data_IF_310887398779
#
_entry.id   IF_310887398779
#
_cell.length_a   1.000
_cell.length_b   1.000
_cell.length_c   1.000
_cell.angle_alpha   90.00
_cell.angle_beta   90.00
_cell.angle_gamma   90.00
#
_symmetry.space_group_name_H-M   'P 1'
#
loop_
_entity.id
_entity.type
_entity.pdbx_description
1 polymer ?
#
# COMPACT_ATOMS: atom_id res chain seq x y z
N UNK A 1 -24.53 3.26 -9.09
CA UNK A 1 -23.41 3.11 -8.64
C UNK A 1 -21.95 3.14 -9.16
N UNK A 2 -22.03 3.19 -8.76
CA UNK A 2 -20.89 2.85 -8.94
C UNK A 2 -19.99 2.50 -8.65
N UNK A 3 -19.45 1.53 -8.65
CA UNK A 3 -18.59 0.76 -8.02
C UNK A 3 -17.40 1.06 -7.53
N UNK A 4 -16.69 1.38 -7.22
CA UNK A 4 -15.51 1.96 -6.75
C UNK A 4 -14.63 0.73 -6.14
N UNK A 5 -13.32 1.25 -7.04
CA UNK A 5 -11.85 0.67 -6.54
C UNK A 5 -11.84 0.46 -5.20
N UNK A 6 -12.68 1.11 -4.36
CA UNK A 6 -12.34 1.12 -2.45
C UNK A 6 -13.10 -0.30 -3.00
N UNK A 7 -13.93 -0.83 -3.63
CA UNK A 7 -14.76 -1.88 -3.54
C UNK A 7 -13.55 -3.09 -3.33
N UNK A 8 -12.27 -3.07 -4.23
CA UNK A 8 -11.70 -4.27 -4.49
C UNK A 8 -10.57 -3.84 -3.39
N UNK A 9 -10.01 -2.50 -3.10
CA UNK A 9 -9.24 -2.42 -2.02
C UNK A 9 -9.75 -3.14 -0.97
N UNK A 10 -10.96 -2.97 -0.34
CA UNK A 10 -11.11 -3.08 1.08
C UNK A 10 -11.44 -4.61 0.96
N UNK A 11 -11.54 -5.14 0.20
CA UNK A 11 -11.59 -6.93 -0.02
C UNK A 11 -9.68 -7.42 -0.09
N UNK A 12 -8.90 -6.57 -0.71
CA UNK A 12 -7.71 -6.74 -0.36
C UNK A 12 -7.37 -6.36 1.17
N UNK A 13 -7.70 -5.83 2.21
CA UNK A 13 -7.38 -5.70 2.82
C UNK A 13 -7.97 -6.61 4.06
N UNK A 14 -9.17 -7.09 4.15
CA UNK A 14 -9.59 -8.48 4.46
C UNK A 14 -8.97 -9.40 4.07
N UNK A 15 -8.73 -9.67 3.06
CA UNK A 15 -8.20 -11.26 2.60
C UNK A 15 -6.38 -11.51 2.93
N UNK A 16 -5.84 -10.06 2.59
CA UNK A 16 -4.37 -10.08 3.32
C UNK A 16 -3.99 -8.68 4.02
N UNK A 17 -4.27 -9.48 5.38
CA UNK A 17 -4.92 -8.36 6.28
C UNK A 17 -2.83 -7.72 7.02
N UNK A 18 -1.91 -8.24 6.33
CA UNK A 18 -1.24 -7.30 6.98
C UNK A 18 -0.82 -6.21 6.08
N UNK A 19 -1.56 -5.18 6.34
CA UNK A 19 -1.45 -3.74 5.80
C UNK A 19 -0.46 -2.52 6.12
N UNK A 20 0.19 -2.00 4.76
CA UNK A 20 1.62 -0.99 5.15
C UNK A 20 0.91 0.30 4.37
N UNK A 21 0.92 1.07 5.42
CA UNK A 21 0.24 2.81 5.30
C UNK A 21 1.64 3.53 4.88
N UNK A 22 1.59 4.06 3.80
CA UNK A 22 3.07 5.02 3.49
C UNK A 22 2.40 6.51 2.94
N UNK A 23 2.58 7.16 3.80
CA UNK A 23 3.04 8.68 3.35
C UNK A 23 3.64 9.07 2.14
N UNK A 24 3.03 9.54 1.30
CA UNK A 24 3.64 10.02 0.23
C UNK A 24 3.61 11.29 0.12
N UNK A 25 3.79 12.29 -1.04
CA UNK A 25 3.68 13.87 -1.53
C UNK A 25 2.28 13.59 -1.85
N UNK A 26 1.56 14.49 -2.13
CA UNK A 26 0.04 14.53 -2.31
C UNK A 26 0.04 14.47 -4.23
N UNK A 27 0.88 14.48 -4.48
CA UNK A 27 1.54 14.54 -6.16
C UNK A 27 1.31 12.67 -6.33
N UNK A 28 1.92 12.29 -5.18
CA UNK A 28 1.75 10.61 -5.66
C UNK A 28 3.10 10.48 -5.21
N UNK A 29 3.19 8.69 -6.17
CA UNK A 29 4.79 8.48 -6.10
C UNK A 29 5.88 9.02 -6.79
N UNK A 30 6.97 8.91 -6.39
CA UNK A 30 8.21 9.62 -7.42
C UNK A 30 8.49 7.81 -7.62
N UNK A 31 8.98 8.08 -9.17
CA UNK A 31 9.28 7.35 -10.13
C UNK A 31 9.82 6.25 -9.72
N UNK A 32 11.03 6.69 -8.92
CA UNK A 32 12.16 5.88 -8.21
C UNK A 32 11.22 5.04 -7.70
N UNK A 33 10.85 5.82 -6.81
CA UNK A 33 10.10 4.80 -5.33
C UNK A 33 9.08 3.35 -6.02
N UNK A 34 8.49 4.06 -6.86
CA UNK A 34 6.96 3.71 -7.64
C UNK A 34 8.33 2.07 -8.21
N UNK A 35 9.11 2.28 -8.79
CA UNK A 35 9.99 0.68 -9.44
C UNK A 35 10.17 0.02 -8.50
N UNK A 36 11.16 0.74 -7.50
CA UNK A 36 11.41 -0.12 -6.47
C UNK A 36 10.31 -0.90 -5.50
N UNK A 37 9.25 -0.70 -5.25
CA UNK A 37 8.12 -0.73 -5.23
C UNK A 37 7.79 -2.28 -5.78
N UNK A 38 7.74 -1.55 -7.20
CA UNK A 38 7.14 -2.87 -8.21
C UNK A 38 8.28 -4.37 -7.68
N UNK A 39 9.16 -3.70 -8.03
CA UNK A 39 10.87 -4.60 -8.22
C UNK A 39 10.79 -5.28 -6.98
N UNK A 40 10.31 -5.03 -5.44
CA UNK A 40 10.21 -5.05 -4.38
C UNK A 40 9.34 -6.72 -4.42
N UNK A 41 8.30 -6.35 -5.40
CA UNK A 41 7.10 -7.68 -5.58
C UNK A 41 7.05 -8.75 -6.30
N UNK A 42 8.10 -8.15 -7.49
CA UNK A 42 8.41 -8.95 -8.52
C UNK A 42 9.64 -10.33 -8.02
N UNK A 43 10.26 -9.21 -7.23
CA UNK A 43 11.53 -10.72 -6.84
C UNK A 43 11.01 -11.80 -6.07
N UNK A 44 9.81 -11.23 -5.18
CA UNK A 44 9.52 -12.31 -4.14
C UNK A 44 7.96 -12.77 -5.11
N UNK A 45 7.95 -12.39 -6.12
CA UNK A 45 6.95 -13.36 -6.89
C UNK A 45 5.73 -13.08 -6.09
N UNK A 46 5.43 -11.92 -6.04
CA UNK A 46 3.60 -11.54 -5.50
C UNK A 46 3.24 -10.54 -6.33
N UNK A 47 1.76 -10.45 -6.59
CA UNK A 47 1.39 -9.45 -6.78
C UNK A 47 1.12 -8.15 -6.05
N UNK A 48 1.29 -6.74 -6.47
CA UNK A 48 1.02 -5.48 -5.81
C UNK A 48 -0.43 -5.66 -5.61
N UNK A 49 -0.90 -5.55 -4.18
CA UNK A 49 -2.27 -5.45 -3.84
C UNK A 49 -2.49 -3.87 -3.16
N UNK A 50 -3.24 -3.47 -3.63
CA UNK A 50 -3.48 -2.11 -2.94
C UNK A 50 -4.59 -1.81 -1.69
N UNK A 51 -4.48 -1.57 -1.00
CA UNK A 51 -5.42 -1.20 -0.20
C UNK A 51 -6.51 -0.08 0.27
N UNK A 52 -6.88 0.24 0.77
CA UNK A 52 -7.68 1.77 0.70
C UNK A 52 -6.49 3.28 0.66
N UNK A 53 -6.68 3.96 -0.20
CA UNK A 53 -5.60 5.05 -0.07
C UNK A 53 -6.57 6.68 0.00
N UNK A 54 -5.77 6.87 1.20
CA UNK A 54 -6.66 8.09 1.60
C UNK A 54 -5.68 9.57 0.80
N UNK A 55 -6.32 10.41 0.25
CA UNK A 55 -5.46 11.49 -0.64
C UNK A 55 -6.72 12.64 0.98
N UNK A 56 -5.53 13.95 1.25
CA UNK A 56 -6.54 14.36 2.03
C UNK A 56 -6.86 15.74 0.42
N UNK A 57 -7.47 16.28 1.32
CA UNK A 57 -8.04 17.48 0.24
C UNK A 57 -7.14 18.87 0.12
N UNK A 58 -6.52 19.34 1.15
CA UNK A 58 -5.68 20.11 0.89
C UNK A 58 -4.26 19.86 0.94
N UNK A 59 -3.36 20.24 0.45
CA UNK A 59 -1.73 20.34 0.13
C UNK A 59 -1.60 19.07 1.26
N UNK A 60 -0.50 18.24 0.78
CA UNK A 60 -0.14 17.37 2.14
C UNK A 60 0.62 15.93 1.57
N UNK A 61 0.05 15.29 2.47
CA UNK A 61 0.75 13.94 1.97
C UNK A 61 -0.44 12.93 1.78
N UNK A 62 -1.08 12.29 0.82
CA UNK A 62 -1.19 11.10 0.80
C UNK A 62 -0.93 9.94 1.48
N UNK A 63 -1.92 9.09 1.75
CA UNK A 63 -1.40 8.02 2.56
C UNK A 63 -1.96 6.66 0.92
N UNK A 64 -1.29 5.64 1.04
CA UNK A 64 -1.07 4.58 -0.10
C UNK A 64 -0.96 3.06 1.21
N UNK A 65 -1.85 2.20 0.64
CA UNK A 65 -1.76 1.23 1.37
C UNK A 65 -1.10 -0.23 0.36
N UNK A 66 -0.59 -0.98 1.09
CA UNK A 66 0.01 -2.14 0.11
C UNK A 66 -0.25 -3.18 1.35
N UNK A 67 -0.95 -4.76 1.10
CA UNK A 67 -1.49 -5.66 1.57
C UNK A 67 -0.58 -7.05 0.99
N UNK A 68 -0.38 -7.27 2.27
CA UNK A 68 0.46 -8.47 2.15
C UNK A 68 0.08 -9.85 3.36
N UNK A 69 0.25 -11.02 2.88
CA UNK A 69 -0.43 -12.50 2.89
C UNK A 69 0.46 -12.48 4.52
N UNK A 70 2.11 -12.19 4.40
CA UNK A 70 2.25 -12.64 5.71
C UNK A 70 3.20 -11.49 6.56
N UNK A 71 3.18 -11.79 7.09
CA UNK A 71 3.42 -10.59 8.41
C UNK A 71 5.53 -10.29 8.04
N UNK A 72 6.07 -11.05 7.54
CA UNK A 72 7.44 -11.08 7.30
C UNK A 72 8.10 -10.59 6.46
N UNK A 73 7.06 -10.60 5.14
CA UNK A 73 7.16 -9.69 3.69
C UNK A 73 6.64 -8.04 4.11
N UNK A 74 5.63 -8.17 5.16
CA UNK A 74 5.15 -6.81 5.16
C UNK A 74 6.35 -5.91 6.28
N UNK A 75 6.71 -6.88 6.89
CA UNK A 75 8.22 -6.09 7.62
C UNK A 75 9.11 -5.74 6.99
N UNK A 76 9.44 -6.61 5.68
CA UNK A 76 10.57 -6.18 4.96
C UNK A 76 10.27 -5.16 3.99
N UNK A 77 9.08 -4.95 3.82
CA UNK A 77 8.48 -3.90 3.20
C UNK A 77 8.68 -2.58 3.88
N UNK A 78 8.49 -2.27 5.15
CA UNK A 78 8.55 -1.17 5.96
C UNK A 78 10.11 -1.06 6.17
N UNK A 79 10.78 -1.94 6.40
CA UNK A 79 12.21 -1.97 6.32
C UNK A 79 12.78 -1.24 4.98
N UNK A 80 12.32 -1.57 4.24
CA UNK A 80 13.11 -0.89 2.98
C UNK A 80 12.18 0.35 2.30
N UNK A 81 11.33 0.50 2.72
CA UNK A 81 10.36 1.68 2.11
C UNK A 81 10.06 2.44 3.24
N UNK A 82 10.10 2.02 4.53
CA UNK A 82 9.35 3.20 5.40
C UNK A 82 7.94 2.82 5.34
N UNK A 83 7.50 3.34 6.19
CA UNK A 83 5.45 2.99 6.68
C UNK A 83 5.14 2.58 7.54
N UNK A 84 4.02 2.09 7.77
CA UNK A 84 3.69 1.69 9.10
C UNK A 84 2.78 0.21 8.98
N UNK A 85 3.01 -1.12 9.10
CA UNK A 85 1.95 -1.90 9.80
C UNK A 85 0.61 -1.57 10.61
N UNK A 86 -0.30 -1.19 9.79
CA UNK A 86 -1.71 -0.79 10.68
C UNK A 86 -2.45 -2.36 10.87
N UNK A 87 -3.34 -2.31 11.39
CA UNK A 87 -4.54 -3.02 12.07
C UNK A 87 -5.79 -2.95 11.21
N UNK A 88 -6.15 -3.17 10.19
CA UNK A 88 -7.48 -3.11 9.83
C UNK A 88 -8.52 -3.63 10.02
N UNK A 89 -9.65 -3.73 10.99
CA UNK A 89 -10.63 -4.76 11.49
C UNK A 89 -11.89 -4.04 10.82
#
# INVERSE_FOLDING_TARGET
>A
MRQFPSDKASANERKYPYVIELAVAAKGLDLGLSRRIVNFHKTRHIQPRHGRSTIPKDEGEAYYRWCFSDLETARSFVKQFGGAIIQTQ
#
